data_IF_451206651294
#
_entry.id   IF_451206651294
#
_cell.length_a   1.000
_cell.length_b   1.000
_cell.length_c   1.000
_cell.angle_alpha   90.00
_cell.angle_beta   90.00
_cell.angle_gamma   90.00
#
_symmetry.space_group_name_H-M   'P 1'
#
loop_
_entity.id
_entity.type
_entity.pdbx_description
1 polymer ?
#
# COMPACT_ATOMS: atom_id res chain seq x y z
N UNK A 1 -12.96 -5.57 -29.13
CA UNK A 1 -13.19 -5.22 -27.94
C UNK A 1 -14.00 -5.81 -27.14
N UNK A 2 -13.48 -6.68 -26.18
CA UNK A 2 -14.30 -7.37 -25.07
C UNK A 2 -14.86 -6.49 -24.20
N UNK A 3 -16.10 -6.93 -24.05
CA UNK A 3 -17.25 -5.83 -23.16
C UNK A 3 -16.78 -5.25 -21.95
N UNK A 4 -16.88 -4.23 -22.23
CA UNK A 4 -16.85 -2.91 -21.03
C UNK A 4 -17.90 -3.29 -19.78
N UNK A 5 -19.16 -3.76 -20.27
CA UNK A 5 -20.17 -4.35 -19.68
C UNK A 5 -20.12 -4.80 -18.66
N UNK A 6 -18.94 -5.63 -18.83
CA UNK A 6 -18.11 -6.96 -17.78
C UNK A 6 -17.13 -6.48 -16.55
N UNK A 7 -17.18 -5.40 -16.81
CA UNK A 7 -15.75 -4.28 -16.21
C UNK A 7 -16.73 -3.55 -14.87
N UNK A 8 -18.38 -3.01 -15.40
CA UNK A 8 -18.82 -2.42 -14.44
C UNK A 8 -19.99 -3.27 -14.21
N UNK A 9 -20.21 -3.05 -12.39
CA UNK A 9 -21.38 -3.49 -11.79
C UNK A 9 -22.37 -2.71 -12.16
N UNK A 10 -23.87 -3.83 -12.80
CA UNK A 10 -25.14 -3.29 -12.40
C UNK A 10 -25.02 -2.34 -11.17
N UNK A 11 -25.43 -0.62 -11.33
CA UNK A 11 -25.85 0.01 -10.21
C UNK A 11 -26.96 -0.09 -9.50
N UNK A 12 -27.71 -1.38 -8.83
CA UNK A 12 -28.79 -1.40 -7.50
C UNK A 12 -28.52 -0.49 -6.74
N UNK A 13 -29.64 0.12 -6.24
CA UNK A 13 -30.16 1.15 -5.10
C UNK A 13 -29.06 0.21 -3.73
N UNK A 14 -29.12 -1.17 -4.00
CA UNK A 14 -28.56 -1.90 -2.71
C UNK A 14 -26.79 -1.79 -2.33
N UNK A 15 -26.34 -2.31 -4.27
CA UNK A 15 -25.04 -2.16 -4.27
C UNK A 15 -24.11 -0.61 -3.85
N UNK A 16 -25.52 0.42 -4.48
CA UNK A 16 -24.66 2.13 -3.74
C UNK A 16 -24.78 2.39 -2.77
N UNK A 17 -25.97 1.94 -2.01
CA UNK A 17 -25.98 2.09 -0.75
C UNK A 17 -24.65 1.03 0.15
N UNK A 18 -24.40 -0.57 -0.04
CA UNK A 18 -22.81 -0.97 0.76
C UNK A 18 -21.94 -0.37 -0.04
N UNK A 19 -21.32 0.37 -1.74
CA UNK A 19 -20.18 1.04 -1.50
C UNK A 19 -20.37 1.85 -0.63
N UNK A 20 -21.63 3.07 -0.68
CA UNK A 20 -21.23 4.32 0.73
C UNK A 20 -21.23 3.96 2.16
N UNK A 21 -21.56 2.36 2.49
CA UNK A 21 -21.06 2.09 3.94
C UNK A 21 -19.87 1.32 4.17
N UNK A 22 -19.10 0.49 2.45
CA UNK A 22 -17.96 0.43 2.96
C UNK A 22 -16.88 1.38 2.78
N UNK A 23 -17.38 2.87 2.03
CA UNK A 23 -16.48 4.15 1.63
C UNK A 23 -16.43 5.00 3.23
N UNK A 24 -17.41 4.51 4.00
CA UNK A 24 -17.28 5.41 5.46
C UNK A 24 -16.74 4.83 6.08
N UNK A 25 -16.63 3.09 6.53
CA UNK A 25 -15.93 2.29 7.46
C UNK A 25 -14.63 2.21 7.11
N UNK A 26 -14.33 2.26 5.54
CA UNK A 26 -13.48 2.39 5.22
C UNK A 26 -12.11 3.54 4.91
N UNK A 27 -13.26 4.51 4.94
CA UNK A 27 -12.36 6.08 5.42
C UNK A 27 -12.82 6.40 6.83
N UNK A 28 -13.18 6.23 7.83
CA UNK A 28 -13.08 5.54 9.27
C UNK A 28 -11.82 5.29 9.78
N UNK A 29 -11.76 4.09 8.97
CA UNK A 29 -10.30 3.43 9.42
C UNK A 29 -9.57 3.56 8.91
N UNK A 30 -9.30 4.32 7.82
CA UNK A 30 -7.79 5.20 7.00
C UNK A 30 -8.12 6.14 8.38
N UNK A 31 -8.92 6.61 8.64
CA UNK A 31 -7.88 8.20 9.51
C UNK A 31 -7.75 7.83 10.90
N UNK A 32 -8.37 6.39 11.32
CA UNK A 32 -7.59 6.28 12.70
C UNK A 32 -6.37 5.83 12.77
N UNK A 33 -6.14 4.55 11.74
CA UNK A 33 -5.56 4.13 11.33
C UNK A 33 -4.09 4.50 10.53
N UNK A 34 -4.77 6.19 9.57
CA UNK A 34 -3.50 6.27 9.15
C UNK A 34 -2.70 5.41 7.59
N UNK A 35 -3.40 4.38 7.66
CA UNK A 35 -2.84 2.97 6.57
C UNK A 35 -3.60 3.36 4.95
N UNK A 36 -4.76 4.41 4.74
CA UNK A 36 -5.23 4.80 3.96
C UNK A 36 -6.55 3.79 3.17
N UNK A 37 -7.08 2.91 3.70
CA UNK A 37 -8.38 1.72 3.75
C UNK A 37 -8.44 1.48 2.94
N UNK A 38 -7.48 1.71 1.84
CA UNK A 38 -7.61 0.69 0.70
C UNK A 38 -7.64 -1.18 1.51
N UNK A 39 -6.55 -1.03 2.28
CA UNK A 39 -6.57 -2.51 2.97
C UNK A 39 -7.82 -3.26 2.97
N UNK A 40 -9.41 -2.64 3.75
CA UNK A 40 -10.81 -2.63 3.76
C UNK A 40 -11.31 -2.92 2.72
N UNK A 41 -11.47 -1.44 1.67
CA UNK A 41 -11.96 -1.63 0.54
C UNK A 41 -11.60 -1.93 -0.41
N UNK A 42 -10.28 -2.29 -0.92
CA UNK A 42 -10.09 -3.44 -2.05
C UNK A 42 -10.66 -5.11 -1.45
N UNK A 43 -10.74 -5.61 -0.60
CA UNK A 43 -11.65 -6.77 -0.83
C UNK A 43 -13.07 -6.96 -0.59
N UNK A 44 -13.45 -5.70 -0.29
CA UNK A 44 -15.33 -5.06 0.15
C UNK A 44 -15.57 -5.55 -1.09
N UNK A 45 -14.85 -4.26 -2.08
CA UNK A 45 -15.53 -4.22 -3.41
C UNK A 45 -15.31 -5.33 -4.40
N UNK A 46 -14.02 -6.04 -4.06
CA UNK A 46 -14.36 -7.54 -4.79
C UNK A 46 -15.00 -8.59 -4.00
N UNK A 47 -15.45 -8.62 -3.15
CA UNK A 47 -16.65 -9.38 -2.73
C UNK A 47 -18.26 -8.61 -3.16
N UNK A 48 -18.19 -7.75 -3.34
CA UNK A 48 -19.50 -6.87 -3.94
C UNK A 48 -19.54 -7.67 -5.63
N UNK A 49 -18.31 -8.40 -6.11
CA UNK A 49 -18.26 -8.53 -7.44
C UNK A 49 -17.73 -7.84 -8.34
N UNK A 50 -16.70 -6.52 -7.78
CA UNK A 50 -16.25 -6.14 -8.71
C UNK A 50 -14.42 -6.73 -9.36
N UNK A 51 -14.19 -6.93 -10.18
CA UNK A 51 -12.93 -7.09 -10.49
C UNK A 51 -12.11 -6.49 -9.84
N UNK A 52 -10.75 -7.79 -9.48
CA UNK A 52 -9.92 -7.09 -8.57
C UNK A 52 -9.23 -5.85 -8.94
N UNK A 53 -8.91 -6.10 -9.99
CA UNK A 53 -8.15 -5.40 -11.31
C UNK A 53 -8.48 -3.96 -11.00
N UNK A 54 -10.14 -3.50 -11.22
CA UNK A 54 -10.80 -2.59 -11.25
C UNK A 54 -10.75 -2.12 -9.79
N UNK A 55 -11.23 -2.85 -8.94
CA UNK A 55 -11.11 -2.57 -7.27
C UNK A 55 -9.62 -2.00 -6.77
N UNK A 56 -8.73 -2.05 -7.64
CA UNK A 56 -7.14 -2.13 -6.90
C UNK A 56 -7.00 -0.53 -7.65
N UNK A 57 -7.50 -0.42 -8.91
CA UNK A 57 -7.02 0.78 -9.85
C UNK A 57 -8.17 1.78 -9.32
N UNK A 58 -9.37 1.88 -8.95
CA UNK A 58 -10.14 2.71 -8.05
C UNK A 58 -9.18 3.18 -6.99
N UNK A 59 -8.84 2.10 -5.76
CA UNK A 59 -8.74 2.14 -4.69
C UNK A 59 -7.04 2.90 -5.00
N UNK A 60 -6.57 3.44 -6.04
CA UNK A 60 -5.44 4.04 -6.06
C UNK A 60 -5.43 5.00 -6.46
N UNK A 61 -6.42 5.40 -7.08
CA UNK A 61 -6.82 6.59 -7.96
C UNK A 61 -7.62 7.59 -6.78
N UNK A 62 -8.29 6.83 -5.61
CA UNK A 62 -8.77 7.64 -4.44
C UNK A 62 -7.45 8.13 -3.25
N UNK A 63 -6.96 7.34 -3.29
CA UNK A 63 -5.38 7.65 -2.31
C UNK A 63 -4.03 8.73 -3.02
N UNK A 64 -4.13 8.72 -4.43
CA UNK A 64 -2.97 9.17 -4.64
C UNK A 64 -3.43 11.39 -4.55
N UNK A 65 -5.00 11.45 -4.40
CA UNK A 65 -4.91 13.38 -4.16
C UNK A 65 -4.34 13.48 -2.54
N UNK A 66 -4.64 12.57 -1.22
CA UNK A 66 -4.61 12.44 -0.17
C UNK A 66 -3.23 12.36 -0.08
N UNK A 67 -2.44 11.18 -0.74
CA UNK A 67 -0.98 11.22 -0.25
C UNK A 67 -0.08 12.75 -0.92
N UNK A 68 -0.65 13.33 -2.12
CA UNK A 68 -0.27 14.56 -2.71
C UNK A 68 -0.14 15.35 -1.72
N UNK A 69 -1.47 15.99 -1.04
CA UNK A 69 -1.49 16.81 -0.02
C UNK A 69 -0.85 16.46 0.64
N UNK A 70 -0.85 15.36 1.65
CA UNK A 70 0.26 14.76 2.26
C UNK A 70 1.67 15.14 2.92
N UNK A 71 2.24 14.70 1.36
CA UNK A 71 3.61 14.92 1.05
C UNK A 71 3.66 16.70 0.98
N UNK A 72 2.67 17.52 0.33
CA UNK A 72 3.03 18.45 -0.13
C UNK A 72 3.01 19.09 1.12
N UNK A 73 2.13 18.92 2.49
CA UNK A 73 1.84 19.88 3.78
C UNK A 73 3.85 19.30 4.36
N UNK A 74 3.73 18.22 4.73
CA UNK A 74 4.98 17.55 5.25
C UNK A 74 6.56 18.53 4.53
N UNK A 75 6.47 18.63 3.83
CA UNK A 75 7.45 19.11 2.65
C UNK A 75 7.54 20.47 3.20
N UNK A 76 6.17 21.19 3.24
CA UNK A 76 5.81 22.83 3.75
C UNK A 76 6.44 23.13 5.16
N UNK A 77 6.11 21.78 6.20
CA UNK A 77 6.37 21.76 7.61
C UNK A 77 8.34 21.40 7.78
N UNK A 78 8.63 21.53 7.02
CA UNK A 78 10.66 21.11 7.09
C UNK A 78 10.43 19.73 7.64
N UNK A 79 9.02 18.15 7.80
CA UNK A 79 9.34 16.90 7.72
C UNK A 79 10.01 16.05 6.93
N UNK A 80 10.24 16.21 5.95
CA UNK A 80 9.87 15.74 4.48
C UNK A 80 11.69 16.12 4.08
N UNK A 81 12.02 15.02 3.13
CA UNK A 81 13.59 14.84 2.33
C UNK A 81 12.72 14.61 1.17
N UNK A 82 13.22 15.67 0.24
CA UNK A 82 12.56 15.71 -1.12
C UNK A 82 13.73 14.81 -1.96
N UNK A 83 15.32 14.37 -1.16
CA UNK A 83 15.68 14.06 -2.23
C UNK A 83 15.49 12.08 -1.91
N UNK A 84 15.20 11.83 -0.37
CA UNK A 84 14.55 10.27 -0.17
C UNK A 84 13.20 10.27 -0.93
N UNK A 85 12.04 11.21 -0.69
CA UNK A 85 10.98 11.14 -2.01
C UNK A 85 11.55 10.82 -3.32
N UNK A 86 11.99 11.71 -4.27
CA UNK A 86 12.89 11.23 -5.49
C UNK A 86 13.51 9.94 -6.14
N UNK A 87 14.13 9.39 -4.79
CA UNK A 87 14.56 8.25 -5.16
C UNK A 87 13.75 7.26 -4.90
N UNK A 88 12.74 7.20 -3.75
CA UNK A 88 11.57 6.13 -3.65
C UNK A 88 10.55 6.48 -4.99
N UNK A 89 10.10 7.22 -5.29
CA UNK A 89 9.64 7.36 -6.42
C UNK A 89 10.03 7.08 -7.67
N UNK A 90 10.92 7.18 -8.05
CA UNK A 90 11.70 6.82 -9.39
C UNK A 90 11.80 5.45 -8.87
N UNK A 91 11.94 4.76 -7.92
CA UNK A 91 12.42 2.96 -7.78
C UNK A 91 10.82 2.53 -7.83
N UNK A 92 9.95 2.71 -6.77
CA UNK A 92 8.57 2.40 -6.94
C UNK A 92 8.07 2.51 -8.08
N UNK A 93 8.55 3.58 -9.26
CA UNK A 93 7.72 3.55 -10.46
C UNK A 93 7.99 2.29 -11.81
N UNK A 94 9.26 2.17 -11.01
CA UNK A 94 9.61 0.65 -11.96
C UNK A 94 9.25 -0.24 -11.13
N UNK A 95 8.82 -0.54 -9.37
CA UNK A 95 8.20 -1.31 -8.96
C UNK A 95 6.65 -1.78 -9.49
N UNK A 96 5.78 -0.73 -9.37
CA UNK A 96 4.70 -0.48 -10.24
C UNK A 96 4.48 -1.17 -11.96
N UNK A 97 5.46 -0.53 -12.45
CA UNK A 97 5.27 -0.90 -13.56
C UNK A 97 5.39 -2.99 -13.87
N UNK A 98 6.80 -3.31 -13.14
CA UNK A 98 6.95 -4.93 -13.30
C UNK A 98 5.60 -5.34 -12.17
N UNK A 99 4.92 -4.55 -11.41
CA UNK A 99 3.39 -5.30 -10.99
C UNK A 99 2.74 -5.10 -11.93
N UNK A 100 2.15 -4.43 -12.81
CA UNK A 100 1.21 -4.42 -13.86
C UNK A 100 1.78 -5.73 -15.00
N UNK A 101 2.85 -5.45 -15.36
CA UNK A 101 3.44 -6.58 -16.36
C UNK A 101 3.35 -7.70 -15.62
N UNK A 102 3.17 -8.03 -14.08
CA UNK A 102 2.93 -9.58 -13.39
C UNK A 102 1.37 -9.77 -13.32
N UNK A 103 0.41 -8.52 -13.13
CA UNK A 103 -0.62 -8.58 -13.02
C UNK A 103 -1.59 -9.31 -14.74
N UNK A 104 -1.04 -8.19 -15.63
CA UNK A 104 -1.10 -8.70 -16.88
C UNK A 104 -1.03 -10.07 -17.44
N UNK A 105 0.58 -10.58 -17.14
CA UNK A 105 0.84 -11.75 -17.70
C UNK A 105 0.00 -12.96 -16.82
N UNK A 106 -0.40 -12.66 -15.55
CA UNK A 106 -1.94 -13.71 -14.71
C UNK A 106 -3.49 -13.71 -15.58
N UNK A 107 -3.19 -12.29 -15.85
CA UNK A 107 -4.46 -11.97 -16.35
C UNK A 107 -4.82 -12.41 -17.76
N UNK A 108 -4.04 -12.64 -18.47
CA UNK A 108 -3.63 -13.16 -20.09
C UNK A 108 -3.72 -14.54 -19.92
N UNK A 109 -2.70 -15.44 -19.10
CA UNK A 109 -2.34 -16.88 -18.72
C UNK A 109 -4.31 -17.74 -18.05
N UNK A 110 -4.54 -17.27 -17.01
CA UNK A 110 -5.33 -17.27 -15.70
C UNK A 110 -6.91 -16.63 -15.90
N UNK A 111 -6.99 -16.15 -16.85
CA UNK A 111 -7.95 -14.89 -16.71
C UNK A 111 -7.96 -14.08 -15.57
N UNK A 112 -10.07 -13.45 -15.77
CA UNK A 112 -10.36 -12.50 -14.53
C UNK A 112 -10.40 -13.31 -13.22
N UNK A 113 -10.82 -14.41 -13.12
CA UNK A 113 -10.23 -15.26 -11.90
C UNK A 113 -9.22 -15.61 -11.40
N UNK A 114 -8.33 -15.97 -12.28
CA UNK A 114 -6.78 -16.05 -12.05
C UNK A 114 -6.41 -14.57 -11.08
N UNK A 115 -6.96 -13.63 -12.12
CA UNK A 115 -6.60 -11.91 -11.73
C UNK A 115 -6.96 -11.77 -9.82
N UNK A 116 -7.86 -12.14 -9.91
CA UNK A 116 -8.34 -11.85 -8.65
C UNK A 116 -8.31 -12.80 -7.81
N UNK A 117 -7.88 -13.97 -7.91
CA UNK A 117 -7.50 -15.20 -6.81
C UNK A 117 -5.80 -14.43 -6.56
N UNK A 118 -4.89 -13.82 -7.57
CA UNK A 118 -3.77 -13.79 -7.38
C UNK A 118 -3.84 -12.17 -6.28
N UNK A 119 -4.71 -11.30 -6.79
CA UNK A 119 -4.64 -10.22 -5.43
C UNK A 119 -4.90 -10.76 -4.31
N UNK A 120 -6.26 -11.35 -4.62
CA UNK A 120 -6.41 -11.73 -2.95
C UNK A 120 -5.57 -12.62 -1.76
N UNK A 121 -5.06 -13.55 -2.64
CA UNK A 121 -3.65 -14.20 -2.43
C UNK A 121 -2.44 -13.71 -1.45
N UNK A 122 -2.07 -12.50 -2.88
CA UNK A 122 -1.25 -11.36 -1.70
C UNK A 122 -1.64 -10.43 -0.90
N UNK A 123 -2.90 -10.20 -0.98
CA UNK A 123 -3.54 -9.60 -0.29
C UNK A 123 -3.95 -10.25 0.93
N UNK A 124 -4.00 -11.52 1.57
CA UNK A 124 -4.34 -12.27 2.40
C UNK A 124 -3.03 -12.26 2.90
N UNK A 125 -1.33 -12.67 2.39
CA UNK A 125 -0.53 -12.74 3.12
C UNK A 125 0.33 -11.52 3.73
N UNK A 126 -0.34 -10.40 2.68
CA UNK A 126 0.49 -9.59 3.46
C UNK A 126 -0.28 -8.56 4.40
N UNK A 127 -1.71 -9.21 4.61
CA UNK A 127 -2.61 -9.11 5.84
C UNK A 127 -2.24 -9.53 7.21
N UNK A 128 -1.97 -11.18 6.73
CA UNK A 128 -1.99 -12.04 8.04
C UNK A 128 -0.17 -11.66 8.58
N UNK A 129 0.59 -11.36 7.33
CA UNK A 129 1.65 -11.34 8.02
C UNK A 129 2.00 -9.77 9.05
N UNK A 130 1.48 -8.83 8.34
CA UNK A 130 1.64 -7.66 8.77
C UNK A 130 0.57 -7.30 10.39
N UNK A 131 -0.46 -8.03 10.13
CA UNK A 131 -1.49 -8.12 11.28
C UNK A 131 -0.91 -8.92 12.08
N UNK A 132 -0.34 -10.04 12.14
CA UNK A 132 0.17 -10.71 13.15
C UNK A 132 1.30 -9.87 13.41
N UNK A 133 2.12 -9.74 12.95
CA UNK A 133 3.67 -8.96 13.31
C UNK A 133 2.39 -7.57 14.28
N UNK A 134 2.27 -6.35 14.25
CA UNK A 134 1.28 -5.69 14.40
C UNK A 134 0.86 -6.19 16.26
N UNK A 135 0.14 -7.11 16.04
CA UNK A 135 -0.86 -7.67 16.94
C UNK A 135 0.20 -7.92 17.83
N UNK A 136 1.41 -8.99 17.43
CA UNK A 136 2.33 -9.72 18.47
C UNK A 136 3.18 -8.64 18.95
N UNK A 137 3.16 -7.25 18.57
CA UNK A 137 4.16 -5.57 19.03
C UNK A 137 3.11 -5.08 19.72
N UNK A 138 2.05 -5.08 20.01
CA UNK A 138 0.79 -5.11 20.74
C UNK A 138 0.89 -5.55 21.97
N UNK A 139 0.63 -6.60 21.89
CA UNK A 139 0.10 -7.63 23.08
C UNK A 139 1.90 -7.75 23.83
N UNK A 140 2.97 -7.58 23.33
CA UNK A 140 4.05 -7.34 23.92
C UNK A 140 3.99 -6.34 24.78
N UNK A 141 3.22 -5.02 24.15
CA UNK A 141 3.85 -4.01 24.91
C UNK A 141 2.80 -3.87 26.09
N UNK A 142 1.44 -4.42 25.61
CA UNK A 142 0.23 -4.32 26.80
C UNK A 142 1.22 -5.18 28.10
N UNK A 143 2.05 -6.39 27.99
CA UNK A 143 2.13 -7.17 28.76
C UNK A 143 3.37 -6.89 29.41
N UNK A 144 4.39 -5.77 28.62
CA UNK A 144 5.55 -5.65 28.92
C UNK A 144 5.60 -3.81 29.72
N UNK A 145 4.54 -3.25 29.82
CA UNK A 145 4.73 -1.92 30.15
C UNK A 145 6.01 -0.82 29.63
N UNK A 146 6.33 -1.26 28.25
CA UNK A 146 7.63 -0.37 27.97
C UNK A 146 6.89 0.81 27.29
N UNK A 147 8.09 1.95 27.20
CA UNK A 147 7.64 2.69 26.70
C UNK A 147 7.99 2.03 24.62
N UNK A 148 7.52 2.79 24.11
CA UNK A 148 7.33 2.75 22.75
C UNK A 148 8.91 2.80 22.40
N UNK A 149 9.74 1.81 22.12
CA UNK A 149 11.05 1.96 21.93
C UNK A 149 11.09 1.42 19.67
N UNK A 150 11.80 2.21 19.48
CA UNK A 150 12.18 2.45 17.88
C UNK A 150 12.05 0.50 17.65
N UNK A 151 11.31 -0.28 16.59
CA UNK A 151 11.20 -1.56 16.54
C UNK A 151 12.52 -2.05 16.09
N UNK A 152 13.16 -3.43 16.88
CA UNK A 152 14.35 -3.99 16.29
C UNK A 152 15.08 -4.36 14.79
N UNK A 153 13.81 -4.31 14.14
CA UNK A 153 13.89 -4.52 11.72
C UNK A 153 14.94 -3.11 12.01
N UNK A 154 14.04 -2.09 12.98
CA UNK A 154 14.73 -0.43 11.98
C UNK A 154 15.72 -0.33 13.24
N UNK A 155 16.30 -0.75 13.84
CA UNK A 155 17.03 -0.65 14.51
C UNK A 155 18.53 -1.41 13.64
N UNK A 156 18.14 -2.98 13.14
CA UNK A 156 18.85 -4.13 12.33
C UNK A 156 19.22 -3.04 10.89
N UNK A 157 17.88 -2.70 10.37
CA UNK A 157 17.59 -1.87 8.95
C UNK A 157 19.23 -0.76 9.17
N UNK A 158 18.99 0.44 10.36
CA UNK A 158 19.87 1.15 10.30
C UNK A 158 21.42 0.80 10.51
N UNK A 159 21.65 -0.51 10.92
CA UNK A 159 23.38 -0.94 11.19
C UNK A 159 23.76 -0.98 9.98
N UNK A 160 23.29 -1.60 8.82
CA UNK A 160 23.36 -1.86 7.52
C UNK A 160 24.24 -0.71 6.79
N UNK A 161 25.19 0.10 6.67
CA UNK A 161 25.89 1.26 5.72
C UNK A 161 26.68 0.70 4.92
N UNK A 162 26.09 0.28 4.18
CA UNK A 162 26.34 0.12 2.51
C UNK A 162 26.73 1.25 1.33
N UNK A 163 27.68 1.92 0.81
CA UNK A 163 27.44 2.33 0.02
C UNK A 163 26.43 2.05 -1.02
N UNK A 164 26.01 2.93 -1.59
CA UNK A 164 26.50 5.10 -1.25
C UNK A 164 25.19 5.17 -0.70
N UNK A 165 25.60 5.83 0.35
CA UNK A 165 24.75 6.50 2.26
C UNK A 165 24.05 7.88 1.69
N UNK A 166 22.74 7.99 1.47
CA UNK A 166 22.12 8.85 1.53
C UNK A 166 21.81 9.66 2.82
N UNK A 167 22.72 10.48 3.12
CA UNK A 167 21.89 11.56 4.07
C UNK A 167 21.22 12.13 3.75
N UNK A 168 19.86 11.84 5.17
CA UNK A 168 18.50 12.84 4.81
C UNK A 168 18.38 13.89 5.95
N UNK A 169 19.04 15.20 5.91
CA UNK A 169 18.85 16.26 6.42
C UNK A 169 17.82 16.63 7.65
N UNK A 170 16.86 16.12 6.79
CA UNK A 170 15.43 16.80 7.84
C UNK A 170 15.43 15.42 9.30
N UNK A 171 15.61 14.15 8.62
CA UNK A 171 15.10 13.12 9.35
C UNK A 171 16.07 12.80 10.43
N UNK A 172 17.67 13.26 10.24
CA UNK A 172 19.23 13.25 10.67
C UNK A 172 19.59 11.53 10.23
N UNK A 173 18.84 10.92 9.32
CA UNK A 173 19.33 9.88 9.24
C UNK A 173 19.96 9.71 8.11
N UNK A 174 21.02 8.49 7.97
CA UNK A 174 21.83 7.94 6.97
C UNK A 174 21.14 6.54 6.47
N UNK A 175 20.54 6.30 5.52
CA UNK A 175 20.48 4.88 4.97
C UNK A 175 21.01 4.47 3.90
N UNK A 176 21.35 3.30 3.58
CA UNK A 176 21.67 3.25 2.26
C UNK A 176 21.06 3.05 1.25
N UNK A 177 21.08 3.70 -0.07
CA UNK A 177 20.88 2.92 -1.34
C UNK A 177 20.61 1.96 -1.60
N UNK A 178 21.26 1.00 -1.35
CA UNK A 178 21.10 -0.44 -1.12
C UNK A 178 19.56 -1.28 -0.60
N UNK A 179 19.36 -0.28 0.95
CA UNK A 179 18.00 -0.74 1.35
C UNK A 179 16.85 0.29 0.91
N UNK A 180 16.82 1.43 0.37
CA UNK A 180 16.20 2.13 -0.11
C UNK A 180 15.64 1.48 -1.43
N UNK A 181 16.38 1.69 -2.44
CA UNK A 181 16.15 0.88 -3.91
C UNK A 181 15.05 -0.33 -3.69
N UNK A 182 15.85 -1.39 -3.16
CA UNK A 182 14.59 -2.09 -3.31
C UNK A 182 13.37 -2.01 -2.77
N UNK A 183 13.52 -1.61 -0.93
CA UNK A 183 12.22 -1.40 -0.67
C UNK A 183 11.20 -0.07 -1.43
N UNK A 184 11.64 0.21 -2.21
CA UNK A 184 10.83 1.38 -2.82
C UNK A 184 10.50 0.45 -4.19
N UNK A 185 11.31 -0.45 -4.76
CA UNK A 185 10.65 -1.19 -5.63
C UNK A 185 9.25 -2.20 -5.55
N UNK A 186 9.94 -2.53 -4.04
CA UNK A 186 8.76 -3.31 -3.39
C UNK A 186 7.38 -3.12 -3.29
N UNK A 187 7.63 -1.53 -2.53
CA UNK A 187 6.27 -0.86 -2.34
C UNK A 187 5.79 -0.65 -3.57
N UNK A 188 6.26 -0.75 -4.74
CA UNK A 188 6.06 -0.55 -6.04
C UNK A 188 4.75 -1.35 -6.22
N UNK A 189 5.55 -2.62 -6.30
CA UNK A 189 4.84 -3.84 -6.72
C UNK A 189 3.73 -4.25 -5.81
N UNK A 190 3.81 -3.84 -4.53
CA UNK A 190 3.07 -4.31 -3.66
C UNK A 190 1.72 -3.18 -3.76
N UNK A 191 1.93 -2.16 -4.08
CA UNK A 191 0.87 -0.62 -4.24
C UNK A 191 -0.22 -1.02 -5.82
N UNK A 192 0.63 -1.73 -7.04
CA UNK A 192 0.15 -1.66 -8.14
C UNK A 192 -0.30 -3.46 -8.43
N UNK A 193 0.02 -4.32 -7.02
CA UNK A 193 -0.61 -5.33 -6.84
C UNK A 193 -2.10 -5.49 -5.97
N UNK A 194 -1.77 -4.43 -5.06
CA UNK A 194 -2.94 -4.03 -3.84
C UNK A 194 -3.44 -3.29 -3.53
N UNK A 195 -3.15 -2.10 -4.21
CA UNK A 195 -3.56 -0.62 -3.51
C UNK A 195 -3.42 -0.86 -2.36
N UNK A 196 -2.44 -0.89 -1.50
CA UNK A 196 -1.84 -1.04 0.03
C UNK A 196 -0.34 -0.17 -0.54
N UNK A 197 0.09 1.08 -0.05
CA UNK A 197 1.43 1.55 -0.18
C UNK A 197 0.90 2.82 0.70
N UNK A 198 1.96 3.14 1.45
CA UNK A 198 2.31 4.29 2.58
C UNK A 198 2.50 6.12 1.90
N UNK A 199 1.66 6.72 3.00
CA UNK A 199 1.58 8.15 2.59
C UNK A 199 2.80 8.98 3.38
#
# INVERSE_FOLDING_TARGET
MKDISVMFMDMTASKLIALLVIGAVGGLLSGFIGSGGAFVMTPAMMSLGVPGAVAVASNMCHKFPKAMVGAYKRWKYGQADIKLGLVMATTAVIGVQIGIKIQKYILNQFGGAGSNLYISAVFMVVLVFVGGYVFFDAWKLARGGGKETVSKLALRMQKIQLAPMMHFKTAKVTISAWITIPVGLLTGMLAATIAVGGF
#
